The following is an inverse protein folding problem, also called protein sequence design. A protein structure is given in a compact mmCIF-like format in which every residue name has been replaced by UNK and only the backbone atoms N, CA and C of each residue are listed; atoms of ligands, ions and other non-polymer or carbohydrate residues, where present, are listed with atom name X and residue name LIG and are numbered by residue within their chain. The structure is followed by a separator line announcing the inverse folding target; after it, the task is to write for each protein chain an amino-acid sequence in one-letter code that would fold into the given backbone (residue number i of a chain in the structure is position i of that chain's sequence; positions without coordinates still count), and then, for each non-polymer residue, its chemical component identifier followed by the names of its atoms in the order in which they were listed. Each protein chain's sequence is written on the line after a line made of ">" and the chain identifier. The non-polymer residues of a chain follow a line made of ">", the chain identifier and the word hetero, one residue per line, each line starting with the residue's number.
data_IF_464972527790
#
_entry.id   IF_464972527790
#
_cell.length_a   1.000
_cell.length_b   1.000
_cell.length_c   1.000
_cell.angle_alpha   90.00
_cell.angle_beta   90.00
_cell.angle_gamma   90.00
#
_symmetry.space_group_name_H-M   'P 1'
#
loop_
_entity.id
_entity.type
_entity.pdbx_description
1 polymer ?
#
# COMPACT_ATOMS: atom_id res chain seq x y z
N UNK A 1 -4.87 10.52 -1.55
CA UNK A 1 -4.01 9.80 -0.11
C UNK A 1 -4.81 9.09 0.94
N UNK A 2 -4.88 7.78 0.84
CA UNK A 2 -5.46 6.82 1.66
C UNK A 2 -4.62 7.31 2.99
N UNK A 3 -5.68 7.81 4.31
CA UNK A 3 -5.55 7.59 5.36
C UNK A 3 -4.93 6.42 6.25
N UNK A 4 -4.05 6.82 7.59
CA UNK A 4 -3.30 5.31 8.18
C UNK A 4 -4.79 4.74 8.70
N UNK A 5 -4.32 3.44 7.98
CA UNK A 5 -5.10 2.88 8.63
C UNK A 5 -4.84 1.19 8.98
N UNK A 6 -5.56 0.16 9.59
CA UNK A 6 -5.50 -0.65 9.69
C UNK A 6 -6.34 -2.16 8.96
N UNK A 7 -5.34 -3.28 8.43
CA UNK A 7 -6.08 -3.98 7.55
C UNK A 7 -6.69 -5.12 8.52
N UNK A 8 -7.87 -5.64 8.13
CA UNK A 8 -8.10 -6.87 8.87
C UNK A 8 -7.12 -8.60 8.52
N UNK A 9 -6.63 -8.67 8.08
CA UNK A 9 -5.87 -9.58 7.19
C UNK A 9 -4.69 -9.16 5.98
N UNK A 10 -4.27 -10.42 5.29
CA UNK A 10 -3.08 -9.83 4.64
C UNK A 10 -3.61 -8.94 3.87
N UNK A 11 -3.13 -7.64 3.39
CA UNK A 11 -2.97 -7.15 2.05
C UNK A 11 -1.90 -7.21 0.84
N UNK A 12 -1.45 -6.82 -0.04
CA UNK A 12 -0.76 -6.46 -1.11
C UNK A 12 -1.43 -5.43 -1.63
N UNK A 13 -0.42 -4.39 -2.52
CA UNK A 13 -0.82 -2.79 -3.40
C UNK A 13 0.25 -3.31 -4.69
N UNK A 14 -0.67 -3.86 -5.64
CA UNK A 14 0.37 -3.60 -6.99
C UNK A 14 0.17 -2.61 -7.56
N UNK A 15 1.28 -1.83 -7.81
CA UNK A 15 1.36 -0.66 -8.49
C UNK A 15 1.05 -0.38 -10.25
N UNK A 16 -0.15 -0.14 -11.41
CA UNK A 16 -0.48 -0.46 -11.88
C UNK A 16 -0.05 0.37 -12.81
N UNK A 17 0.48 1.66 -12.37
CA UNK A 17 0.54 2.65 -12.59
C UNK A 17 0.92 3.90 -12.08
N UNK A 18 2.00 4.64 -12.35
CA UNK A 18 2.51 5.92 -11.44
C UNK A 18 3.67 5.80 -10.39
N UNK A 19 3.39 6.39 -9.18
CA UNK A 19 4.62 5.73 -8.14
C UNK A 19 3.69 6.23 -6.64
N UNK A 20 3.71 4.92 -5.57
CA UNK A 20 3.07 5.70 -4.46
C UNK A 20 4.26 5.45 -3.28
N UNK A 21 4.08 5.78 -2.35
CA UNK A 21 4.68 5.48 -1.13
C UNK A 21 3.46 5.08 0.24
N UNK A 22 3.94 3.91 0.49
CA UNK A 22 3.58 3.35 1.77
C UNK A 22 4.36 3.73 3.18
N UNK A 23 3.66 3.88 4.18
CA UNK A 23 4.13 3.83 5.32
C UNK A 23 3.78 3.54 6.35
N UNK A 24 4.67 3.19 7.38
CA UNK A 24 3.72 2.72 8.67
C UNK A 24 4.84 3.42 9.50
N UNK A 25 4.63 4.53 10.67
CA UNK A 25 5.15 4.89 11.50
C UNK A 25 6.55 5.44 10.91
N UNK A 26 7.68 5.12 11.50
CA UNK A 26 8.93 5.88 10.64
C UNK A 26 9.92 4.94 9.47
N UNK A 27 9.14 4.06 8.71
CA UNK A 27 9.24 3.63 7.72
C UNK A 27 8.10 3.57 6.49
N UNK A 28 8.89 3.71 5.73
CA UNK A 28 8.15 3.48 4.57
C UNK A 28 8.91 3.38 3.19
N UNK A 29 7.98 2.48 1.92
CA UNK A 29 8.41 1.83 0.98
C UNK A 29 7.99 2.55 -0.43
N UNK A 30 8.26 2.52 -1.49
CA UNK A 30 8.31 3.04 -2.61
C UNK A 30 7.99 2.33 -3.74
N UNK A 31 7.21 2.14 -4.24
CA UNK A 31 6.70 1.41 -5.41
C UNK A 31 6.37 2.31 -6.74
N UNK A 32 7.03 1.70 -7.72
CA UNK A 32 6.44 2.34 -9.24
C UNK A 32 5.74 0.87 -9.85
N UNK A 33 5.45 1.76 -11.18
CA UNK A 33 4.69 0.30 -11.81
C UNK A 33 5.13 -0.86 -12.07
N UNK A 34 4.35 -2.43 -12.03
CA UNK A 34 5.03 -3.15 -11.35
C UNK A 34 5.28 -4.02 -10.06
N UNK A 35 5.83 -3.21 -9.94
CA UNK A 35 6.38 -3.24 -8.42
C UNK A 35 4.66 -3.65 -7.18
N UNK A 36 4.99 -5.16 -6.54
CA UNK A 36 3.83 -5.58 -5.55
C UNK A 36 4.68 -5.62 -4.22
N UNK A 37 3.91 -4.69 -3.17
CA UNK A 37 4.19 -4.46 -2.11
C UNK A 37 3.13 -4.97 -1.05
N UNK A 38 3.73 -5.76 -0.16
CA UNK A 38 3.48 -6.46 1.43
C UNK A 38 2.84 -5.29 1.94
N UNK A 39 1.78 -5.19 2.72
CA UNK A 39 1.35 -4.25 3.14
C UNK A 39 1.68 -4.94 5.08
N UNK A 40 2.12 -4.13 5.49
CA UNK A 40 2.16 -4.67 6.97
C UNK A 40 1.24 -4.44 7.95
N UNK A 41 1.26 -5.35 8.58
CA UNK A 41 0.33 -6.01 9.72
C UNK A 41 0.46 -4.85 10.62
N UNK A 42 0.22 -3.67 10.70
CA UNK A 42 0.43 -2.22 11.29
C UNK A 42 -0.54 -1.10 10.57
N UNK A 43 -0.77 -0.32 11.43
CA UNK A 43 -1.47 1.19 11.20
C UNK A 43 -0.13 1.78 9.86
N UNK A 44 -1.21 1.89 8.44
CA UNK A 44 0.00 2.41 7.67
C UNK A 44 -1.25 3.40 6.93
N UNK A 45 -0.24 4.52 5.78
CA UNK A 45 -0.88 4.90 5.21
C UNK A 45 -0.51 4.78 3.41
N UNK A 46 -1.16 5.52 2.57
CA UNK A 46 -0.63 4.90 1.01
C UNK A 46 -0.75 6.68 0.59
N UNK A 47 0.33 6.85 -0.19
CA UNK A 47 0.25 8.33 -0.89
C UNK A 47 0.52 8.05 -2.10
N UNK A 48 -0.20 8.65 -2.82
CA UNK A 48 0.89 8.94 -4.49
C UNK A 48 1.19 9.76 -4.57
N UNK A 49 2.70 9.55 -5.29
CA UNK A 49 3.73 10.24 -5.56
C UNK A 49 3.66 11.24 -7.01
N UNK A 50 2.61 10.48 -7.76
CA UNK A 50 2.42 11.29 -8.68
C UNK A 50 0.89 10.61 -8.91
N UNK A 51 0.24 11.20 -10.35
CA UNK A 51 -1.28 10.00 -11.02
C UNK A 51 -0.74 8.77 -11.26
N UNK A 52 -1.49 7.88 -10.22
CA UNK A 52 -1.36 6.39 -9.88
C UNK A 52 -2.45 5.52 -10.09
N UNK A 53 -1.94 4.59 -10.20
CA UNK A 53 -3.64 2.97 -10.37
C UNK A 53 -2.94 2.10 -9.47
N UNK A 54 -3.66 1.48 -8.64
CA UNK A 54 -3.41 0.81 -7.64
C UNK A 54 -3.99 -0.65 -7.54
N UNK A 55 -3.81 -1.62 -7.74
CA UNK A 55 -4.80 -2.84 -6.83
C UNK A 55 -4.17 -3.47 -5.68
N UNK A 56 -5.53 -3.05 -4.52
CA UNK A 56 -5.28 -3.65 -3.54
C UNK A 56 -6.28 -4.36 -3.47
N UNK A 57 -5.32 -5.90 -3.25
CA UNK A 57 -5.54 -6.92 -2.46
C UNK A 57 -5.68 -7.82 -1.23
N UNK A 58 -7.07 -7.95 -0.30
CA UNK A 58 -7.13 -7.99 0.85
C UNK A 58 -7.28 -9.26 1.12
N UNK A 59 -6.66 -10.38 2.05
CA UNK A 59 -7.51 -11.55 2.44
C UNK A 59 -7.87 -11.44 3.69
N UNK A 60 -9.07 -11.24 4.37
CA UNK A 60 -9.72 -12.01 5.46
C UNK A 60 -9.42 -12.98 6.00
N UNK A 61 -8.82 -12.64 7.14
CA UNK A 61 -8.83 -14.36 7.65
C UNK A 61 -9.57 -14.46 8.86
N UNK A 62 -10.49 -16.19 8.88
CA UNK A 62 -11.60 -16.19 9.40
C UNK A 62 -11.15 -16.06 11.01
#
# INVERSE_FOLDING_TARGET
>A
MLDEHSNPGDATVHVLNGRVRLASGDVHWDGAAGHLIAVPDAAHSLEALEDSVVLLTVVNRA
#
